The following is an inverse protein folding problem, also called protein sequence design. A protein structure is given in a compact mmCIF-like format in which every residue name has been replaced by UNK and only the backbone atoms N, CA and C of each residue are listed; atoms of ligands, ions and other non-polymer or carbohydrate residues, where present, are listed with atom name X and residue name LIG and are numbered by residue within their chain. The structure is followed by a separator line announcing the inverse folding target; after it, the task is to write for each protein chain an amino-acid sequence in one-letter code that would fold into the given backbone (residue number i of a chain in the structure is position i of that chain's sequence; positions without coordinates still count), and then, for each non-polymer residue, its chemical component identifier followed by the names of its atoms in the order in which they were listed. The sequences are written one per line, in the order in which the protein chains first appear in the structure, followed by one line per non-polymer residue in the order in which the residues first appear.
data_IF_798330346455
#
_entry.id   IF_798330346455
#
_cell.length_a   1.000
_cell.length_b   1.000
_cell.length_c   1.000
_cell.angle_alpha   90.00
_cell.angle_beta   90.00
_cell.angle_gamma   90.00
#
_symmetry.space_group_name_H-M   'P 1'
#
loop_
_entity.id
_entity.type
_entity.pdbx_description
1 polymer ?
#
# COMPACT_ATOMS: atom_id res chain seq x y z
N UNK A 1 -16.22 3.54 -13.19
CA UNK A 1 -14.88 3.11 -13.36
C UNK A 1 -13.83 4.40 -12.64
N UNK A 2 -13.03 4.51 -11.87
CA UNK A 2 -11.97 5.33 -11.14
C UNK A 2 -10.39 4.93 -11.92
N UNK A 3 -9.48 6.09 -12.05
CA UNK A 3 -8.52 5.91 -12.60
C UNK A 3 -7.58 6.97 -11.53
N UNK A 4 -6.81 6.17 -10.93
CA UNK A 4 -5.62 7.14 -10.28
C UNK A 4 -4.48 6.78 -10.08
N UNK A 5 -3.85 8.30 -10.16
CA UNK A 5 -2.27 8.17 -10.85
C UNK A 5 -1.41 9.41 -9.84
N UNK A 6 -0.16 9.33 -9.57
CA UNK A 6 0.43 10.04 -8.83
C UNK A 6 1.16 11.49 -9.98
N UNK A 7 1.51 12.12 -9.71
CA UNK A 7 1.95 13.47 -10.35
C UNK A 7 3.15 14.92 -9.65
N UNK A 8 3.68 13.93 -9.46
CA UNK A 8 4.68 14.58 -8.35
C UNK A 8 4.34 14.41 -7.14
N UNK A 9 4.08 15.92 -6.74
CA UNK A 9 3.60 16.16 -5.13
C UNK A 9 1.51 16.16 -5.21
N UNK A 10 1.54 15.17 -6.29
CA UNK A 10 -0.37 14.95 -6.10
C UNK A 10 -1.04 13.62 -6.53
N UNK A 11 -1.83 13.70 -6.39
CA UNK A 11 -2.76 12.58 -6.46
C UNK A 11 -3.63 12.76 -7.99
N UNK A 12 -3.89 12.22 -8.98
CA UNK A 12 -4.90 12.78 -9.76
C UNK A 12 -5.86 11.41 -10.41
N UNK A 13 -7.26 12.30 -10.07
CA UNK A 13 -8.55 11.26 -10.68
C UNK A 13 -9.15 11.63 -12.02
N UNK A 14 -9.34 10.64 -12.71
CA UNK A 14 -10.50 10.79 -13.50
C UNK A 14 -11.38 9.72 -13.33
N UNK A 15 -12.54 9.94 -13.81
CA UNK A 15 -13.82 9.11 -13.49
C UNK A 15 -14.69 8.53 -15.00
N UNK A 16 -14.91 7.51 -15.70
CA UNK A 16 -16.08 6.88 -16.25
C UNK A 16 -17.34 6.52 -15.93
N UNK A 17 -18.22 6.62 -15.77
CA UNK A 17 -19.63 6.64 -15.95
C UNK A 17 -20.58 5.44 -17.09
N UNK A 18 -19.47 5.33 -18.35
CA UNK A 18 -19.67 4.42 -19.81
C UNK A 18 -18.76 3.60 -20.02
N UNK A 19 -18.30 2.46 -18.98
CA UNK A 19 -17.42 1.53 -18.97
C UNK A 19 -15.79 2.00 -19.50
N UNK A 20 -15.32 3.29 -19.47
CA UNK A 20 -14.46 3.76 -20.25
C UNK A 20 -14.32 4.27 -21.28
N UNK A 21 -15.27 4.78 -21.91
CA UNK A 21 -15.58 5.28 -23.23
C UNK A 21 -15.19 6.64 -23.06
N UNK A 22 -15.32 7.33 -22.20
CA UNK A 22 -15.60 8.79 -22.19
C UNK A 22 -14.55 8.81 -20.50
N UNK A 23 -14.15 9.88 -20.02
CA UNK A 23 -13.41 10.46 -19.02
C UNK A 23 -13.73 11.90 -18.74
N UNK A 24 -13.80 12.34 -17.20
CA UNK A 24 -13.75 13.24 -16.91
C UNK A 24 -12.49 13.96 -17.09
N UNK A 25 -12.38 15.30 -16.73
CA UNK A 25 -10.76 15.90 -16.91
C UNK A 25 -10.36 15.91 -15.39
N UNK A 26 -9.45 15.68 -15.60
CA UNK A 26 -8.24 15.23 -14.63
C UNK A 26 -8.59 15.91 -13.25
N UNK A 27 -8.96 15.86 -11.94
CA UNK A 27 -8.79 16.30 -10.82
C UNK A 27 -8.06 16.11 -9.95
N UNK A 28 -7.03 17.35 -9.44
CA UNK A 28 -6.36 16.94 -8.39
C UNK A 28 -7.03 16.56 -6.94
N UNK A 29 -7.18 15.76 -6.62
CA UNK A 29 -7.44 14.74 -5.54
C UNK A 29 -6.80 14.43 -4.09
N UNK A 30 -5.51 14.52 -4.29
CA UNK A 30 -4.17 14.94 -3.42
C UNK A 30 -3.24 15.93 -3.46
N UNK A 31 -2.70 16.94 -2.25
CA UNK A 31 -1.50 17.42 -2.54
C UNK A 31 -0.82 17.31 -1.43
N UNK A 32 0.62 17.18 -1.45
CA UNK A 32 1.35 17.35 -0.40
C UNK A 32 2.01 15.91 0.32
N UNK A 33 2.12 15.27 -0.74
CA UNK A 33 2.73 14.15 -0.86
C UNK A 33 3.92 14.03 -0.75
N UNK A 34 4.80 13.06 -0.26
CA UNK A 34 6.49 13.44 -0.58
C UNK A 34 6.68 11.84 -0.90
N UNK A 35 6.75 11.19 -2.61
CA UNK A 35 6.94 10.10 -2.45
C UNK A 35 7.68 9.38 -2.96
N UNK A 36 7.65 8.30 -2.53
CA UNK A 36 9.03 7.20 -2.66
C UNK A 36 9.88 7.34 -3.66
N UNK A 37 9.61 7.58 -4.61
CA UNK A 37 10.45 7.67 -6.08
C UNK A 37 11.17 8.55 -6.19
N UNK A 38 11.11 9.73 -5.36
CA UNK A 38 11.68 11.08 -5.52
C UNK A 38 12.42 11.53 -4.06
N UNK A 39 13.14 12.12 -3.89
CA UNK A 39 14.43 12.99 -2.71
C UNK A 39 12.57 13.16 -1.64
N UNK A 40 12.76 12.96 -0.52
CA UNK A 40 14.26 12.93 0.16
C UNK A 40 14.81 10.90 0.16
N UNK A 41 14.26 10.22 -0.45
CA UNK A 41 14.88 9.02 -0.60
C UNK A 41 16.44 8.83 -1.13
N UNK A 42 17.36 8.55 -0.98
CA UNK A 42 18.44 8.05 -1.47
C UNK A 42 18.15 7.52 -2.77
N UNK A 43 18.77 7.35 -4.15
CA UNK A 43 18.56 7.27 -5.45
C UNK A 43 20.18 6.46 -5.95
N UNK A 44 19.99 5.18 -5.72
CA UNK A 44 21.01 4.59 -6.61
C UNK A 44 20.79 4.15 -8.29
N UNK A 45 21.83 5.03 -8.90
CA UNK A 45 21.32 4.85 -10.10
C UNK A 45 20.00 5.38 -10.47
N UNK A 46 19.23 6.31 -10.16
CA UNK A 46 18.03 7.22 -10.23
C UNK A 46 16.66 6.31 -9.65
N UNK A 47 17.11 4.72 -8.85
CA UNK A 47 16.22 4.33 -8.38
C UNK A 47 16.18 4.73 -6.72
N UNK A 48 14.98 4.74 -6.11
CA UNK A 48 15.11 5.40 -4.73
C UNK A 48 14.97 4.17 -4.02
N UNK A 49 15.40 4.18 -2.88
CA UNK A 49 15.51 3.07 -1.59
C UNK A 49 14.97 3.48 -0.53
N UNK A 50 14.28 2.52 0.70
CA UNK A 50 14.00 3.01 1.70
C UNK A 50 14.99 2.77 2.99
N UNK A 51 15.43 3.31 3.59
CA UNK A 51 16.69 2.87 4.88
C UNK A 51 16.47 1.52 5.08
N UNK A 52 17.67 0.73 4.75
CA UNK A 52 18.12 -0.34 5.24
C UNK A 52 17.67 -1.37 4.34
N UNK A 53 17.17 -1.08 2.86
CA UNK A 53 16.51 -1.58 1.95
C UNK A 53 17.72 -1.44 0.38
N UNK A 54 18.14 -2.40 -0.51
CA UNK A 54 18.60 -2.18 -1.70
C UNK A 54 17.86 -2.44 -3.05
N UNK A 55 16.06 -2.63 -2.63
CA UNK A 55 15.17 -3.23 -3.78
C UNK A 55 14.86 -1.47 -3.81
N UNK A 56 14.56 -1.36 -5.37
CA UNK A 56 13.93 0.16 -5.66
C UNK A 56 12.39 0.10 -5.28
N UNK A 57 11.60 0.97 -4.86
CA UNK A 57 10.37 1.85 -4.33
C UNK A 57 9.86 2.77 -5.13
N UNK A 58 8.26 2.37 -4.65
CA UNK A 58 7.72 4.11 -5.59
C UNK A 58 6.35 4.19 -5.14
N UNK A 59 5.91 5.41 -5.11
CA UNK A 59 4.29 5.92 -4.38
C UNK A 59 3.09 5.53 -5.86
N UNK A 60 2.54 4.34 -5.61
CA UNK A 60 1.52 3.48 -6.22
C UNK A 60 -0.01 3.85 -5.61
N UNK A 61 -0.32 5.43 -5.89
CA UNK A 61 -2.04 5.58 -5.46
C UNK A 61 -2.89 4.28 -5.74
N UNK A 62 -3.51 3.61 -4.71
CA UNK A 62 -4.91 2.41 -4.72
C UNK A 62 -5.86 3.03 -5.06
N UNK A 63 -7.25 2.57 -5.63
CA UNK A 63 -8.72 2.97 -5.87
C UNK A 63 -9.24 1.63 -5.22
N UNK A 64 -10.33 2.33 -4.56
CA UNK A 64 -11.21 1.36 -4.88
C UNK A 64 -12.74 1.83 -4.39
N UNK A 65 -14.01 1.71 -5.07
CA UNK A 65 -15.23 1.53 -5.14
C UNK A 65 -16.20 0.62 -3.85
N UNK A 66 -16.39 1.50 -3.06
CA UNK A 66 -17.60 0.43 -1.78
C UNK A 66 -19.34 1.24 -2.17
N UNK A 67 -20.45 0.25 -1.19
CA UNK A 67 -21.39 0.55 -1.86
C UNK A 67 -21.62 2.38 -1.57
N UNK A 68 -22.85 2.65 -2.09
CA UNK A 68 -23.45 4.11 -1.57
C UNK A 68 -22.92 5.11 -2.68
N UNK A 69 -21.85 4.87 -3.30
CA UNK A 69 -20.93 5.00 -4.44
C UNK A 69 -19.79 5.78 -3.19
N UNK A 70 -19.12 4.61 -2.31
CA UNK A 70 -18.02 5.50 -1.56
C UNK A 70 -16.66 5.34 -2.40
N UNK A 71 -15.57 6.12 -2.20
CA UNK A 71 -14.50 6.05 -2.84
C UNK A 71 -13.45 5.95 -2.10
N UNK A 72 -12.50 5.20 -2.01
CA UNK A 72 -11.16 5.30 -1.01
C UNK A 72 -10.25 5.44 -1.73
N UNK A 73 -8.93 6.06 -1.53
CA UNK A 73 -7.51 6.31 -2.61
C UNK A 73 -6.71 6.20 -1.04
N UNK A 74 -6.06 5.23 -1.31
CA UNK A 74 -4.88 4.94 -0.84
C UNK A 74 -3.40 5.23 -1.70
N UNK A 75 -2.43 5.44 -0.53
CA UNK A 75 -0.75 5.66 -1.40
C UNK A 75 -0.06 5.54 0.09
N UNK A 76 1.00 4.95 -0.60
CA UNK A 76 2.31 5.30 0.45
C UNK A 76 3.02 6.33 0.33
N UNK A 77 3.69 7.49 1.75
CA UNK A 77 4.05 8.47 1.79
C UNK A 77 4.79 8.99 2.66
N UNK A 78 6.11 9.27 2.20
CA UNK A 78 7.58 9.86 3.11
C UNK A 78 7.63 11.01 3.57
N UNK A 79 6.40 11.89 3.88
CA UNK A 79 6.39 12.94 4.50
C UNK A 79 7.13 13.11 6.14
N UNK A 80 6.92 12.08 6.82
CA UNK A 80 6.97 11.97 8.00
C UNK A 80 8.56 11.45 8.15
N UNK A 81 9.51 11.34 7.51
CA UNK A 81 10.41 10.68 7.20
C UNK A 81 10.78 9.04 7.32
N UNK A 82 9.72 8.76 7.44
CA UNK A 82 9.15 7.02 7.75
C UNK A 82 7.95 6.87 6.78
N UNK A 83 7.90 6.05 5.65
CA UNK A 83 6.99 5.80 4.61
C UNK A 83 5.74 5.13 5.80
N UNK A 84 4.41 5.21 5.43
CA UNK A 84 3.33 5.15 5.70
C UNK A 84 2.06 5.43 5.30
N UNK A 85 1.24 4.16 4.91
CA UNK A 85 0.12 4.14 3.57
C UNK A 85 -1.22 5.51 4.28
N UNK A 86 -1.58 6.03 3.72
CA UNK A 86 -2.12 7.71 3.78
C UNK A 86 -3.57 6.89 2.97
N UNK A 87 -4.90 7.50 3.76
CA UNK A 87 -5.87 7.72 2.77
C UNK A 87 -6.64 9.04 2.31
N UNK A 88 -7.53 9.08 1.42
CA UNK A 88 -9.02 9.81 0.91
C UNK A 88 -9.89 9.27 0.71
N UNK A 89 -11.13 9.42 1.83
CA UNK A 89 -12.46 8.91 1.49
C UNK A 89 -13.28 10.09 0.56
N UNK A 90 -14.17 9.90 -0.13
CA UNK A 90 -15.56 10.38 -1.05
C UNK A 90 -16.81 9.60 -0.57
N UNK A 91 -17.88 10.15 -0.62
CA UNK A 91 -19.41 9.58 -0.14
C UNK A 91 -19.94 9.54 -0.77
N UNK A 92 -19.39 10.88 -1.95
CA UNK A 92 -20.48 11.00 -3.25
C UNK A 92 -19.64 10.84 -4.62
N UNK A 93 -19.08 9.55 -4.54
CA UNK A 93 -18.82 9.28 -5.89
C UNK A 93 -17.22 10.07 -6.23
N UNK A 94 -16.51 10.48 -5.57
CA UNK A 94 -15.02 11.67 -5.87
C UNK A 94 -16.07 13.39 -6.21
N UNK A 95 -17.07 13.71 -5.78
CA UNK A 95 -16.81 15.03 -5.74
C UNK A 95 -16.49 15.76 -4.57
N UNK A 96 -16.77 15.50 -3.80
CA UNK A 96 -16.08 15.55 -1.97
C UNK A 96 -15.29 14.97 -1.38
N UNK A 97 -14.58 15.11 -0.44
CA UNK A 97 -13.56 14.14 0.41
C UNK A 97 -13.37 14.85 1.74
N UNK A 98 -13.58 13.58 2.63
CA UNK A 98 -13.24 13.83 3.83
C UNK A 98 -12.34 14.75 5.14
N UNK A 99 -10.88 14.27 4.20
CA UNK A 99 -9.85 14.61 4.81
C UNK A 99 -9.17 15.38 4.09
N UNK A 100 -8.44 16.18 4.67
CA UNK A 100 -7.33 17.47 3.75
C UNK A 100 -7.31 16.98 2.69
N UNK A 101 -6.65 17.41 1.82
CA UNK A 101 -6.02 17.54 0.33
C UNK A 101 -4.81 16.47 0.63
N UNK A 102 -3.89 16.38 1.80
CA UNK A 102 -2.97 16.00 2.25
C UNK A 102 -3.60 14.38 2.76
N UNK A 103 -4.62 14.34 2.94
CA UNK A 103 -4.77 12.91 3.92
C UNK A 103 -4.94 12.79 5.13
N UNK A 104 -4.86 11.34 5.56
CA UNK A 104 -4.47 11.19 6.89
C UNK A 104 -3.95 9.83 6.83
N UNK A 105 -3.42 9.21 7.63
CA UNK A 105 -2.54 8.36 7.93
C UNK A 105 -3.60 7.03 7.76
N UNK A 106 -3.79 5.48 7.20
CA UNK A 106 -4.71 4.49 7.55
C UNK A 106 -4.45 4.04 8.67
N UNK A 107 -2.91 3.91 9.14
CA UNK A 107 -3.30 3.15 10.77
C UNK A 107 -2.80 4.27 12.26
N UNK A 108 -3.76 4.30 12.33
CA UNK A 108 -3.44 5.06 13.94
C UNK A 108 -3.43 4.40 15.09
N UNK A 109 -2.91 5.01 16.03
CA UNK A 109 -2.64 3.94 17.80
C UNK A 109 -4.38 4.12 17.72
N UNK A 110 -4.48 2.64 18.55
CA UNK A 110 -3.36 1.60 18.78
C UNK A 110 -2.39 0.63 17.68
N UNK A 111 -3.01 0.39 16.62
CA UNK A 111 -2.85 -0.35 15.55
C UNK A 111 -1.77 0.23 14.44
N UNK A 112 -1.24 1.57 14.74
CA UNK A 112 -0.16 2.13 14.19
C UNK A 112 1.12 1.39 13.92
N UNK A 113 1.61 0.97 12.69
CA UNK A 113 3.27 0.41 12.44
C UNK A 113 4.29 1.44 13.07
N UNK A 114 5.02 0.24 13.93
CA UNK A 114 6.46 0.10 14.57
C UNK A 114 6.99 1.68 14.26
N UNK A 115 7.70 2.86 14.83
CA UNK A 115 8.41 3.91 14.51
C UNK A 115 9.46 3.25 13.23
N UNK A 116 10.21 2.57 13.56
CA UNK A 116 11.03 2.00 12.79
C UNK A 116 10.36 1.01 11.61
N UNK A 117 9.56 0.32 11.28
CA UNK A 117 9.30 0.04 10.30
C UNK A 117 8.47 1.20 9.00
N UNK A 118 8.63 0.44 7.69
CA UNK A 118 8.32 1.22 6.69
C UNK A 118 6.59 0.38 5.87
N UNK A 119 5.78 1.45 5.65
CA UNK A 119 4.93 1.12 4.86
C UNK A 119 4.27 1.37 3.48
N UNK A 120 4.40 0.64 2.52
CA UNK A 120 4.66 0.28 0.96
C UNK A 120 3.99 -0.55 0.39
N UNK A 121 3.66 -0.04 -0.83
CA UNK A 121 2.80 -1.04 -1.93
C UNK A 121 1.63 -1.42 -1.54
N UNK A 122 0.89 -0.21 -0.89
CA UNK A 122 -0.88 -0.50 -1.15
C UNK A 122 -1.53 -1.50 -1.78
N UNK A 123 -1.87 -2.03 -1.45
CA UNK A 123 -3.20 -2.81 -2.02
C UNK A 123 -4.20 -2.85 -1.63
N UNK A 124 -6.08 -2.43 -2.65
CA UNK A 124 -6.94 -1.89 -1.91
C UNK A 124 -8.00 -2.96 -2.53
N UNK A 125 -9.20 -3.33 -1.82
CA UNK A 125 -10.12 -3.81 -2.09
C UNK A 125 -11.55 -3.92 -1.15
N UNK A 126 -12.70 -3.40 -1.46
CA UNK A 126 -13.70 -3.62 -0.71
C UNK A 126 -14.25 -5.35 -0.84
N UNK A 127 -14.98 -5.39 0.12
CA UNK A 127 -15.66 -6.74 0.47
C UNK A 127 -16.81 -6.95 0.28
N UNK A 128 -18.28 -7.66 -0.20
CA UNK A 128 -19.55 -7.59 -0.37
C UNK A 128 -20.09 -6.95 1.00
N UNK A 129 -19.60 -7.08 2.19
CA UNK A 129 -20.22 -6.91 3.60
C UNK A 129 -20.20 -4.84 3.65
N UNK A 130 -19.63 -4.26 2.13
CA UNK A 130 -18.60 -3.16 2.47
C UNK A 130 -17.28 -2.46 3.25
N UNK A 131 -17.51 -3.71 3.86
CA UNK A 131 -15.49 -3.46 4.60
C UNK A 131 -14.86 -3.24 3.59
N UNK A 132 -13.52 -2.40 3.72
CA UNK A 132 -12.10 -2.10 3.09
C UNK A 132 -10.88 -2.80 3.82
N UNK A 133 -10.21 -3.51 2.85
CA UNK A 133 -8.95 -3.91 3.14
C UNK A 133 -8.23 -3.17 2.19
N UNK A 134 -6.71 -3.24 3.24
CA UNK A 134 -5.43 -2.76 2.26
C UNK A 134 -4.95 -3.72 2.53
N UNK A 135 -3.99 -4.09 2.16
CA UNK A 135 -2.72 -4.63 2.41
C UNK A 135 -1.28 -3.95 1.76
N UNK A 136 -0.55 -4.16 2.33
CA UNK A 136 1.18 -3.19 2.21
C UNK A 136 1.85 -4.15 2.85
N UNK A 137 3.41 -3.65 2.06
CA UNK A 137 4.58 -4.03 2.65
C UNK A 137 4.60 -3.39 3.80
N UNK A 138 5.70 -4.31 5.33
CA UNK A 138 6.24 -3.76 6.46
C UNK A 138 7.40 -4.23 6.65
N UNK A 139 8.20 -2.99 5.93
CA UNK A 139 9.69 -3.66 6.33
C UNK A 139 10.52 -2.51 6.96
N UNK A 140 11.43 -3.09 7.67
CA UNK A 140 12.29 -2.24 8.92
C UNK A 140 13.22 -3.61 9.60
N UNK A 141 13.78 -3.10 10.52
CA UNK A 141 14.67 -4.30 11.47
C UNK A 141 13.71 -5.16 12.20
N UNK A 142 14.08 -6.27 12.72
CA UNK A 142 12.66 -7.02 13.03
C UNK A 142 13.90 -7.92 14.69
N UNK A 143 12.88 -8.16 16.00
CA UNK A 143 13.71 -8.10 16.85
C UNK A 143 13.46 -7.40 18.18
N UNK A 144 14.30 -8.16 19.06
CA UNK A 144 14.42 -7.01 20.31
C UNK A 144 15.47 -7.54 20.87
N UNK A 145 16.54 -6.90 21.33
CA UNK A 145 17.53 -6.08 20.27
C UNK A 145 17.16 -6.23 18.57
N UNK A 146 17.06 -5.38 17.58
CA UNK A 146 17.28 -5.64 16.14
C UNK A 146 18.36 -6.41 15.70
N UNK A 147 18.31 -7.68 15.35
CA UNK A 147 19.35 -8.28 14.64
C UNK A 147 19.08 -8.63 13.50
N UNK A 148 20.34 -8.72 12.67
CA UNK A 148 20.44 -8.81 10.99
C UNK A 148 20.17 -7.81 10.08
N UNK A 149 19.54 -8.17 8.96
CA UNK A 149 19.21 -7.31 7.73
C UNK A 149 17.76 -6.61 8.19
N UNK A 150 17.34 -6.01 7.86
CA UNK A 150 15.71 -5.36 7.64
C UNK A 150 15.13 -6.35 7.07
N UNK A 151 13.61 -6.69 7.19
CA UNK A 151 13.20 -7.58 6.78
C UNK A 151 11.76 -7.04 6.32
N UNK A 152 10.64 -8.35 5.67
CA UNK A 152 9.75 -8.03 5.18
C UNK A 152 8.78 -8.83 5.66
N UNK A 153 7.26 -7.73 6.05
CA UNK A 153 5.64 -8.64 6.47
C UNK A 153 5.42 -8.16 5.62
N UNK A 154 3.98 -8.99 5.27
CA UNK A 154 2.92 -8.42 4.27
C UNK A 154 1.65 -8.40 5.60
N UNK A 155 0.98 -7.35 5.95
CA UNK A 155 0.09 -6.71 6.65
C UNK A 155 -1.08 -6.36 5.96
N UNK A 156 -2.28 -6.59 6.43
CA UNK A 156 -3.60 -6.67 5.78
C UNK A 156 -4.50 -6.05 6.95
N UNK A 157 -4.59 -4.80 6.32
CA UNK A 157 -5.90 -3.85 7.34
C UNK A 157 -7.33 -3.71 6.89
N UNK A 158 -8.35 -3.51 7.94
CA UNK A 158 -9.48 -3.60 7.64
C UNK A 158 -10.35 -2.61 8.37
N UNK A 159 -11.46 -2.34 7.61
CA UNK A 159 -12.46 -1.68 8.21
C UNK A 159 -13.32 -2.53 8.78
N UNK A 160 -14.14 -2.11 9.92
CA UNK A 160 -15.58 -3.05 9.93
C UNK A 160 -16.72 -2.90 9.35
N UNK A 161 -16.55 -2.00 8.31
CA UNK A 161 -17.75 -1.78 7.45
C UNK A 161 -17.28 -0.25 6.89
N UNK A 162 -18.51 -0.09 5.75
CA UNK A 162 -18.63 1.12 5.02
C UNK A 162 -17.89 2.15 5.85
N UNK A 163 -17.58 3.18 4.94
CA UNK A 163 -17.15 4.41 6.27
C UNK A 163 -16.29 4.11 7.37
N UNK A 164 -16.43 3.29 7.99
CA UNK A 164 -15.51 3.12 9.49
C UNK A 164 -14.08 3.23 9.00
N UNK A 165 -13.30 3.47 10.10
CA UNK A 165 -11.62 3.52 10.56
C UNK A 165 -11.63 1.97 10.40
N UNK A 166 -9.75 2.13 9.53
CA UNK A 166 -9.09 1.04 9.28
C UNK A 166 -8.99 0.39 11.33
N UNK A 167 -9.13 -0.56 11.54
CA UNK A 167 -9.34 -0.47 13.11
C UNK A 167 -8.67 -2.04 13.04
N UNK A 168 -8.91 -2.97 12.39
CA UNK A 168 -8.49 -4.63 12.04
C UNK A 168 -7.44 -4.68 11.69
N UNK A 169 -6.01 -5.25 12.36
CA UNK A 169 -4.72 -4.96 11.55
C UNK A 169 -4.75 -6.92 11.95
N UNK A 170 -3.68 -7.77 10.91
CA UNK A 170 -2.81 -8.81 10.91
C UNK A 170 -2.28 -8.95 9.86
N UNK A 171 -0.68 -9.49 10.37
CA UNK A 171 0.60 -10.05 10.11
C UNK A 171 0.21 -11.15 9.03
N UNK A 172 -0.02 -11.15 7.93
CA UNK A 172 -0.20 -12.34 6.80
C UNK A 172 1.13 -13.60 6.72
N UNK A 173 2.50 -12.72 7.26
CA UNK A 173 3.28 -13.62 7.02
C UNK A 173 3.36 -14.13 8.74
N UNK A 174 3.92 -15.60 8.68
CA UNK A 174 3.91 -16.07 9.71
C UNK A 174 5.47 -15.83 10.29
N UNK A 175 6.45 -15.18 9.23
CA UNK A 175 7.94 -15.35 9.71
C UNK A 175 8.09 -14.09 8.19
N UNK A 176 9.06 -12.78 9.12
CA UNK A 176 9.41 -11.55 7.87
C UNK A 176 10.34 -12.46 6.92
N UNK A 177 10.81 -11.79 5.57
CA UNK A 177 10.97 -12.86 4.64
C UNK A 177 12.50 -11.46 4.41
N UNK A 178 13.42 -12.30 4.02
CA UNK A 178 14.36 -11.16 3.34
C UNK A 178 14.69 -11.10 1.94
N UNK A 179 14.42 -9.25 1.75
CA UNK A 179 14.45 -8.87 0.26
C UNK A 179 15.42 -9.25 -0.43
N UNK A 180 16.82 -9.62 0.40
CA UNK A 180 17.78 -9.76 -0.23
C UNK A 180 18.41 -11.08 -1.02
N UNK A 181 17.57 -12.38 -0.59
CA UNK A 181 17.79 -13.15 -0.63
C UNK A 181 17.48 -13.68 -2.54
N UNK A 182 18.11 -14.12 -2.96
CA UNK A 182 17.96 -14.34 -4.66
C UNK A 182 17.15 -13.05 -5.49
N UNK A 183 17.10 -11.82 -5.21
CA UNK A 183 16.50 -10.80 -5.42
C UNK A 183 17.28 -9.99 -7.18
N UNK A 184 16.16 -10.54 -8.04
CA UNK A 184 15.93 -9.88 -9.21
C UNK A 184 17.11 -8.39 -9.27
N UNK A 185 17.70 -8.19 -10.40
CA UNK A 185 18.20 -6.99 -10.88
C UNK A 185 16.53 -6.07 -11.49
N UNK A 186 16.79 -4.46 -10.65
CA UNK A 186 16.09 -3.85 -11.20
C UNK A 186 16.67 -3.38 -12.66
N UNK A 187 15.56 -3.83 -14.09
CA UNK A 187 16.06 -3.65 -15.39
C UNK A 187 17.45 -3.79 -15.74
N UNK A 188 18.06 -4.97 -14.77
CA UNK A 188 19.41 -5.22 -15.21
C UNK A 188 20.27 -4.77 -14.34
N UNK A 189 19.92 -3.36 -13.69
CA UNK A 189 20.53 -2.83 -12.96
C UNK A 189 21.68 -3.33 -11.55
N UNK A 190 22.77 -3.63 -11.69
CA UNK A 190 23.38 -4.21 -10.55
C UNK A 190 23.19 -4.13 -9.34
N UNK A 191 23.00 -2.18 -9.18
CA UNK A 191 23.13 -1.50 -7.91
C UNK A 191 21.89 -1.57 -7.35
N UNK A 192 21.14 -1.89 -8.03
CA UNK A 192 19.61 -2.07 -7.58
C UNK A 192 18.68 -3.00 -7.20
N UNK A 193 18.36 -4.03 -6.51
CA UNK A 193 17.38 -4.78 -6.71
C UNK A 193 16.24 -5.10 -6.73
N UNK A 194 15.25 -5.96 -6.96
CA UNK A 194 13.87 -5.40 -7.27
C UNK A 194 13.09 -6.99 -6.35
N UNK A 195 11.80 -6.57 -5.83
CA UNK A 195 11.07 -7.45 -5.19
C UNK A 195 9.84 -7.47 -6.07
N UNK A 196 9.72 -7.09 -6.92
CA UNK A 196 8.66 -7.00 -7.87
C UNK A 196 7.47 -5.59 -7.56
N UNK A 197 6.89 -5.47 -8.61
CA UNK A 197 5.18 -4.87 -7.80
C UNK A 197 4.44 -5.91 -8.09
N UNK A 198 4.64 -7.24 -7.88
CA UNK A 198 3.94 -8.17 -7.61
C UNK A 198 3.17 -8.78 -6.46
N UNK A 199 2.17 -7.01 -6.38
CA UNK A 199 1.62 -7.91 -5.05
C UNK A 199 0.17 -7.06 -5.15
N UNK A 200 -0.93 -8.13 -4.97
CA UNK A 200 -2.35 -7.72 -5.19
C UNK A 200 -2.85 -8.39 -3.96
N UNK A 201 -4.49 -7.75 -3.78
CA UNK A 201 -5.60 -8.00 -2.96
C UNK A 201 -6.72 -8.62 -3.80
N UNK A 202 -7.17 -9.51 -3.43
CA UNK A 202 -8.17 -9.84 -3.84
C UNK A 202 -9.27 -10.09 -2.12
N UNK A 203 -10.64 -9.69 -2.45
CA UNK A 203 -11.69 -10.33 -1.40
C UNK A 203 -13.20 -11.06 -1.53
N UNK A 204 -13.03 -11.87 -0.93
CA UNK A 204 -14.33 -12.44 -0.79
C UNK A 204 -15.20 -12.23 0.43
N UNK A 205 -16.13 -13.35 0.94
CA UNK A 205 -17.09 -13.29 1.71
C UNK A 205 -16.69 -14.42 2.82
N UNK A 206 -15.37 -14.43 2.80
CA UNK A 206 -14.83 -15.73 3.15
C UNK A 206 -13.23 -14.63 3.70
N UNK A 207 -13.16 -14.04 3.18
CA UNK A 207 -12.35 -12.74 3.75
C UNK A 207 -11.27 -12.36 2.79
N UNK A 208 -9.83 -11.85 3.17
CA UNK A 208 -9.37 -10.70 2.15
C UNK A 208 -8.13 -12.58 1.87
N UNK A 209 -7.20 -12.34 0.65
CA UNK A 209 -6.70 -12.95 0.18
C UNK A 209 -5.78 -12.05 -0.97
N UNK A 210 -4.43 -11.42 -0.20
CA UNK A 210 -3.70 -11.22 -0.69
C UNK A 210 -2.58 -12.16 -1.10
N UNK A 211 -1.44 -11.79 -2.10
CA UNK A 211 -0.90 -12.63 -3.00
C UNK A 211 0.58 -11.51 -2.75
N UNK A 212 1.87 -12.26 -2.55
CA UNK A 212 2.60 -11.17 -2.83
C UNK A 212 4.15 -11.92 -3.19
N UNK A 213 5.08 -11.09 -3.18
CA UNK A 213 6.78 -11.68 -3.65
C UNK A 213 7.04 -12.36 -2.20
N UNK A 214 7.88 -13.09 -2.18
CA UNK A 214 8.53 -13.93 -0.94
C UNK A 214 9.55 -14.68 -1.39
N UNK A 215 10.57 -13.88 -0.32
CA UNK A 215 12.06 -15.41 -0.39
C UNK A 215 12.52 -16.68 0.20
N UNK A 216 11.49 -16.77 0.95
CA UNK A 216 11.75 -17.77 2.74
C UNK A 216 12.20 -18.98 2.20
N UNK A 217 11.70 -19.41 1.00
CA UNK A 217 12.13 -20.84 -0.22
C UNK A 217 13.62 -20.99 -0.84
N UNK A 218 14.30 -19.60 -0.40
CA UNK A 218 15.79 -19.54 -0.87
C UNK A 218 16.08 -18.77 -2.24
N UNK A 219 14.56 -18.72 -2.80
CA UNK A 219 14.27 -18.27 -4.39
C UNK A 219 12.65 -17.15 -4.51
N UNK A 220 13.04 -16.01 -4.91
CA UNK A 220 11.86 -15.26 -5.23
C UNK A 220 9.96 -15.73 -5.64
N UNK A 221 9.29 -16.03 -4.88
CA UNK A 221 8.20 -17.23 -5.34
C UNK A 221 6.61 -15.99 -5.10
N UNK A 222 6.14 -16.27 -5.21
CA UNK A 222 4.34 -15.45 -5.39
C UNK A 222 4.06 -16.89 -4.16
N UNK A 223 3.47 -16.01 -3.23
CA UNK A 223 2.77 -16.72 -1.72
C UNK A 223 1.21 -16.24 -1.77
N UNK A 224 0.34 -16.65 -1.37
CA UNK A 224 -1.07 -16.07 -0.69
C UNK A 224 -1.22 -16.57 0.30
N UNK A 225 -1.99 -16.35 1.20
CA UNK A 225 -2.90 -16.84 2.25
C UNK A 225 -4.24 -16.26 2.35
N UNK A 226 -5.13 -16.87 2.88
CA UNK A 226 -6.16 -16.52 3.71
C UNK A 226 -6.38 -15.37 5.27
N UNK A 227 -6.82 -14.51 5.01
CA UNK A 227 -7.00 -13.22 6.11
C UNK A 227 -8.84 -13.31 6.20
N UNK A 228 -9.26 -14.41 7.40
CA UNK A 228 -10.63 -14.65 7.50
C UNK A 228 -10.86 -13.57 8.14
N UNK A 229 -12.36 -13.29 8.07
CA UNK A 229 -13.24 -12.07 8.90
C UNK A 229 -13.59 -13.04 9.74
N UNK A 230 -12.82 -12.46 11.21
CA UNK A 230 -13.82 -12.87 12.29
C UNK A 230 -15.15 -12.81 12.31
N UNK A 231 -16.28 -13.87 11.74
CA UNK A 231 -17.20 -13.29 12.59
C UNK A 231 -17.43 -13.12 14.24
N UNK A 232 -18.29 -12.50 14.51
CA UNK A 232 -18.73 -12.14 15.66
C UNK A 232 -19.50 -13.60 16.66
#
# INVERSE_FOLDING_TARGET
MYIVWSAGKEVKLVKSTDGGATFSAPRVIVNGLTPLDAPPLPASHGWAQLPGGRFRVATFPMVCVGAASEVVVVWADYREGVSRVYQRRSANGGATWSAPASGEPVLTAPVASPPDQHDFDPQLVVMPDGSVGCAFYEFGPKGNPPSGPSLIDVVVVATTGAGTPFSRRATVTDHPWDPTVDAPLSHGDPSVTFIGDYFGLAASSLGFFPFWTDTRTGIQEIFTARVAQHRP
#
